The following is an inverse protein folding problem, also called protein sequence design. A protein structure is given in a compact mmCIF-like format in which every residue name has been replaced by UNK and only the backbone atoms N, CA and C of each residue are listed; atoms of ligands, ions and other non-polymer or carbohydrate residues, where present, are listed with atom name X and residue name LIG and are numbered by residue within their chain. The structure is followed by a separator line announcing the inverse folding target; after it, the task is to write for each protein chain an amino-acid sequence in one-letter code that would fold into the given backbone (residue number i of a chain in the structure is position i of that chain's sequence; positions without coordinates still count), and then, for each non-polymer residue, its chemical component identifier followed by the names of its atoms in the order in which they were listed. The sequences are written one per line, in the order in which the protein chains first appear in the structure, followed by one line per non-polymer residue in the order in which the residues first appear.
data_IF_701846842531
#
_entry.id   IF_701846842531
#
_cell.length_a   1.000
_cell.length_b   1.000
_cell.length_c   1.000
_cell.angle_alpha   90.00
_cell.angle_beta   90.00
_cell.angle_gamma   90.00
#
_symmetry.space_group_name_H-M   'P 1'
#
loop_
_entity.id
_entity.type
_entity.pdbx_description
1 polymer ?
#
# COMPACT_ATOMS: atom_id res chain seq x y z
N UNK A 1 -2.22 -25.12 -37.27
CA UNK A 1 -1.76 -24.82 -35.50
C UNK A 1 -0.91 -24.06 -35.67
N UNK A 2 -1.09 -22.47 -35.82
CA UNK A 2 -0.68 -21.72 -36.02
C UNK A 2 -0.06 -21.29 -34.22
N UNK A 3 1.53 -21.72 -34.07
CA UNK A 3 2.19 -21.81 -33.07
C UNK A 3 2.65 -20.35 -33.14
N UNK A 4 2.10 -19.49 -31.74
CA UNK A 4 2.56 -18.42 -31.56
C UNK A 4 3.59 -18.20 -30.16
N UNK A 5 4.81 -18.45 -30.65
CA UNK A 5 5.83 -18.65 -29.84
C UNK A 5 6.96 -17.46 -29.78
N UNK A 6 5.43 -16.52 -28.90
CA UNK A 6 6.40 -15.18 -29.14
C UNK A 6 8.34 -15.19 -28.40
N UNK A 7 9.00 -14.36 -29.36
CA UNK A 7 10.37 -14.81 -28.94
C UNK A 7 10.64 -13.77 -27.58
N UNK A 8 9.99 -14.56 -26.32
CA UNK A 8 10.45 -13.28 -25.22
C UNK A 8 12.53 -13.89 -25.37
N UNK A 9 12.79 -12.95 -25.67
CA UNK A 9 14.31 -12.94 -25.50
C UNK A 9 14.81 -13.24 -23.52
N UNK A 10 15.65 -13.69 -23.25
CA UNK A 10 15.87 -14.11 -21.95
C UNK A 10 16.50 -13.30 -21.50
N UNK A 11 16.84 -11.85 -22.26
CA UNK A 11 17.50 -10.67 -22.03
C UNK A 11 16.03 -9.62 -22.02
N UNK A 12 14.86 -10.09 -22.27
CA UNK A 12 13.71 -8.89 -22.18
C UNK A 12 13.14 -8.37 -20.86
N UNK A 13 13.40 -7.01 -20.55
CA UNK A 13 12.89 -7.06 -19.05
C UNK A 13 11.39 -7.22 -19.17
N UNK A 14 10.80 -7.19 -18.23
CA UNK A 14 9.52 -7.58 -17.78
C UNK A 14 9.09 -6.02 -16.54
N UNK A 15 8.78 -4.90 -17.31
CA UNK A 15 8.10 -3.98 -16.08
C UNK A 15 6.22 -3.59 -15.88
N UNK A 16 5.70 -3.59 -14.89
CA UNK A 16 4.87 -3.24 -14.53
C UNK A 16 4.32 -2.13 -15.32
N UNK A 17 2.79 -2.11 -16.09
CA UNK A 17 2.29 -1.10 -16.63
C UNK A 17 2.02 0.29 -15.40
N UNK A 18 1.93 0.34 -13.89
CA UNK A 18 1.73 1.03 -13.08
C UNK A 18 3.19 1.92 -12.87
N UNK A 19 3.98 0.50 -12.81
CA UNK A 19 5.61 1.89 -12.44
C UNK A 19 6.20 2.25 -13.72
N UNK A 20 5.46 2.24 -15.03
CA UNK A 20 5.65 2.96 -16.26
C UNK A 20 4.62 3.92 -15.63
N UNK A 21 3.78 3.88 -15.54
CA UNK A 21 2.73 5.52 -15.21
C UNK A 21 3.14 6.00 -14.21
N UNK A 22 3.74 5.32 -12.77
CA UNK A 22 4.38 6.36 -11.66
C UNK A 22 5.55 7.01 -12.57
N UNK A 23 6.37 6.28 -13.28
CA UNK A 23 7.86 7.48 -13.73
C UNK A 23 7.25 8.39 -14.80
N UNK A 24 6.52 8.11 -15.61
CA UNK A 24 5.50 9.05 -16.32
C UNK A 24 5.21 10.55 -15.87
N UNK A 25 4.30 9.80 -14.50
CA UNK A 25 3.67 11.26 -13.67
C UNK A 25 4.68 11.58 -13.01
N UNK A 26 5.99 10.83 -12.64
CA UNK A 26 6.66 12.25 -11.57
C UNK A 26 7.57 13.13 -12.82
N UNK A 27 7.85 12.23 -13.66
CA UNK A 27 8.83 13.09 -14.98
C UNK A 27 7.69 14.32 -15.37
N UNK A 28 6.54 13.87 -15.10
CA UNK A 28 6.12 15.05 -15.63
C UNK A 28 5.45 16.53 -14.65
N UNK A 29 5.22 15.84 -13.75
CA UNK A 29 4.27 16.51 -12.20
C UNK A 29 5.31 17.38 -11.22
N UNK A 30 6.84 16.39 -11.01
CA UNK A 30 7.75 16.65 -10.33
C UNK A 30 9.26 16.18 -10.61
N UNK A 31 9.22 16.94 -11.74
CA UNK A 31 10.75 16.92 -12.39
C UNK A 31 12.04 17.27 -11.48
N UNK A 32 11.70 18.23 -10.87
CA UNK A 32 12.86 18.91 -9.80
C UNK A 32 13.07 18.15 -8.44
N UNK A 33 12.48 17.59 -8.24
CA UNK A 33 12.63 16.06 -7.17
C UNK A 33 13.62 15.11 -7.53
N UNK A 34 13.37 14.63 -8.99
CA UNK A 34 14.28 13.93 -9.69
C UNK A 34 15.70 14.11 -9.67
N UNK A 35 15.65 15.63 -10.43
CA UNK A 35 16.90 16.27 -10.80
C UNK A 35 17.99 16.44 -9.13
N UNK A 36 16.83 16.74 -8.10
CA UNK A 36 17.54 16.80 -6.59
C UNK A 36 18.08 15.89 -6.14
N UNK A 37 17.35 14.06 -6.44
CA UNK A 37 18.28 12.53 -6.49
C UNK A 37 19.94 12.52 -6.97
N UNK A 38 19.46 13.09 -8.41
CA UNK A 38 20.71 13.08 -8.61
C UNK A 38 21.83 14.10 -8.17
N UNK A 39 21.47 15.14 -8.45
CA UNK A 39 22.28 16.24 -7.53
C UNK A 39 22.89 15.80 -6.05
N UNK A 40 22.20 15.22 -5.45
CA UNK A 40 22.21 14.00 -4.23
C UNK A 40 23.34 13.51 -4.12
N UNK A 41 22.96 12.73 -4.83
CA UNK A 41 23.98 11.43 -5.39
C UNK A 41 25.14 11.60 -5.75
N UNK A 42 25.11 12.87 -6.38
CA UNK A 42 26.32 13.40 -7.50
C UNK A 42 27.25 14.11 -5.60
N UNK A 43 26.81 14.67 -5.14
CA UNK A 43 27.43 15.31 -4.08
C UNK A 43 28.09 14.24 -3.19
N UNK A 44 27.60 12.92 -2.97
CA UNK A 44 27.30 12.23 -2.04
C UNK A 44 28.88 10.64 -2.48
N UNK A 45 28.82 11.59 -3.44
CA UNK A 45 30.02 10.40 -3.75
C UNK A 45 29.94 9.40 -5.53
N UNK A 46 29.07 9.62 -6.21
CA UNK A 46 28.47 9.36 -7.41
C UNK A 46 29.73 9.76 -8.32
N UNK A 47 30.48 10.93 -8.12
CA UNK A 47 31.72 11.41 -9.28
C UNK A 47 32.99 10.38 -8.80
N UNK A 48 32.87 10.06 -7.54
CA UNK A 48 34.09 9.39 -7.02
C UNK A 48 34.10 8.19 -7.47
N UNK A 49 33.03 7.39 -7.91
CA UNK A 49 33.34 6.66 -7.94
C UNK A 49 33.43 6.00 -10.14
N UNK A 50 33.13 6.70 -10.59
CA UNK A 50 32.78 7.01 -12.17
C UNK A 50 34.03 6.98 -13.17
N UNK A 51 35.10 7.55 -12.60
CA UNK A 51 36.47 7.62 -13.05
C UNK A 51 37.36 5.99 -13.33
N UNK A 52 36.62 5.09 -12.97
CA UNK A 52 37.40 3.42 -13.12
C UNK A 52 36.44 2.87 -14.08
N UNK A 53 35.76 3.12 -14.53
CA UNK A 53 34.94 2.45 -16.05
C UNK A 53 34.81 2.68 -17.25
N UNK A 54 36.05 2.18 -17.73
CA UNK A 54 36.37 1.76 -19.10
C UNK A 54 36.76 0.52 -19.08
N UNK A 55 35.60 -0.11 -18.85
CA UNK A 55 35.50 -1.92 -19.70
C UNK A 55 34.05 -2.59 -20.23
N UNK A 56 34.12 -1.72 -21.76
CA UNK A 56 32.98 -2.37 -22.15
C UNK A 56 32.23 -3.52 -21.98
N UNK A 57 32.95 -4.34 -21.67
CA UNK A 57 32.41 -5.98 -22.09
C UNK A 57 31.49 -6.38 -20.73
N UNK A 58 31.32 -6.14 -19.57
CA UNK A 58 31.11 -6.47 -18.28
C UNK A 58 29.56 -5.33 -17.97
N UNK A 59 29.39 -4.48 -18.67
CA UNK A 59 28.88 -3.48 -18.61
C UNK A 59 27.43 -3.75 -18.83
N UNK A 60 27.30 -4.82 -20.05
CA UNK A 60 25.88 -5.42 -19.98
C UNK A 60 24.99 -6.39 -19.05
N UNK A 61 25.66 -7.11 -18.22
CA UNK A 61 25.02 -7.83 -17.12
C UNK A 61 25.08 -6.51 -16.18
N UNK A 62 26.05 -6.24 -15.75
CA UNK A 62 25.96 -5.09 -14.48
C UNK A 62 24.84 -3.61 -14.53
N UNK A 63 24.34 -3.54 -15.95
CA UNK A 63 23.71 -2.54 -16.42
C UNK A 63 22.16 -3.57 -16.32
N UNK A 64 21.98 -4.43 -16.67
CA UNK A 64 20.47 -5.28 -16.28
C UNK A 64 20.87 -5.34 -15.07
N UNK A 65 21.20 -5.72 -14.07
CA UNK A 65 21.17 -6.09 -12.79
C UNK A 65 21.00 -4.79 -11.82
N UNK A 66 21.37 -3.68 -12.35
CA UNK A 66 21.04 -2.21 -12.18
C UNK A 66 20.21 -1.83 -12.20
N UNK A 67 19.69 -1.94 -13.44
CA UNK A 67 18.19 -1.51 -14.35
C UNK A 67 17.03 -2.27 -13.28
N UNK A 68 17.06 -3.43 -12.97
CA UNK A 68 16.47 -4.53 -12.50
C UNK A 68 16.35 -4.18 -11.10
N UNK A 69 17.61 -4.02 -10.30
CA UNK A 69 17.67 -3.71 -8.84
C UNK A 69 17.24 -2.19 -8.50
N UNK A 70 16.80 -1.16 -9.74
CA UNK A 70 16.21 0.01 -9.29
C UNK A 70 14.79 0.14 -9.89
N UNK A 71 14.10 -1.10 -10.81
CA UNK A 71 12.76 -1.02 -10.90
C UNK A 71 12.13 -1.90 -9.49
N UNK A 72 12.80 -3.06 -8.85
CA UNK A 72 12.62 -3.04 -7.74
C UNK A 72 12.42 -2.67 -6.77
N UNK A 73 13.38 -1.81 -6.20
CA UNK A 73 13.34 -0.72 -5.29
C UNK A 73 12.20 0.58 -5.79
N UNK A 74 11.65 0.81 -6.87
CA UNK A 74 10.72 1.41 -7.23
C UNK A 74 9.66 1.16 -6.78
N UNK A 75 9.15 -0.08 -7.03
CA UNK A 75 7.86 -0.78 -6.87
C UNK A 75 7.60 -1.47 -5.69
N UNK A 76 8.81 -2.11 -4.26
CA UNK A 76 9.02 -1.80 -2.89
C UNK A 76 8.29 -0.29 -2.69
N UNK A 77 8.81 0.76 -2.99
CA UNK A 77 8.63 1.86 -2.07
C UNK A 77 7.11 2.59 -2.87
N UNK A 78 6.82 1.82 -4.29
CA UNK A 78 5.59 2.22 -4.24
C UNK A 78 4.42 1.39 -3.53
N UNK A 79 4.78 0.15 -3.68
CA UNK A 79 3.61 -0.98 -2.57
C UNK A 79 3.89 -0.42 -1.18
N UNK A 80 4.89 0.13 -0.62
CA UNK A 80 5.24 0.49 0.48
C UNK A 80 3.89 2.09 1.14
N UNK A 81 3.62 2.79 -0.07
CA UNK A 81 2.93 3.78 0.40
C UNK A 81 1.44 3.52 -0.18
N UNK A 82 1.41 2.57 -1.12
CA UNK A 82 0.02 2.29 -1.13
C UNK A 82 -0.67 1.25 0.03
N UNK A 83 0.16 0.75 0.86
CA UNK A 83 0.23 -0.25 1.83
C UNK A 83 -0.05 0.88 3.17
N UNK A 84 0.87 1.86 3.15
CA UNK A 84 0.63 2.93 4.37
C UNK A 84 -1.19 3.70 4.22
N UNK A 85 -1.35 3.66 2.75
CA UNK A 85 -2.92 4.44 2.43
C UNK A 85 -3.85 3.45 2.98
N UNK A 86 -3.70 1.90 2.54
CA UNK A 86 -4.86 1.16 3.19
C UNK A 86 -4.21 0.89 4.97
N UNK A 87 -3.43 1.06 5.24
CA UNK A 87 -3.29 0.28 6.54
C UNK A 87 -3.76 1.58 7.56
N UNK A 88 -3.21 3.15 7.09
CA UNK A 88 -3.99 4.43 7.60
C UNK A 88 -5.43 4.68 7.59
N UNK A 89 -6.09 3.54 6.75
CA UNK A 89 -7.39 3.61 6.94
C UNK A 89 -7.76 2.60 8.08
N UNK A 90 -7.21 1.79 8.52
CA UNK A 90 -7.36 0.58 9.78
C UNK A 90 -6.38 1.14 10.97
N UNK A 91 -5.03 1.72 10.89
CA UNK A 91 -4.10 2.09 11.82
C UNK A 91 -4.59 3.02 12.74
N UNK A 92 -5.17 4.09 12.38
CA UNK A 92 -5.15 4.87 13.50
C UNK A 92 -6.54 4.42 14.83
N UNK A 93 -5.85 3.78 15.46
CA UNK A 93 -5.71 3.30 17.27
C UNK A 93 -7.07 2.64 17.22
N UNK A 94 -7.40 1.82 16.48
CA UNK A 94 -8.50 0.54 16.71
C UNK A 94 -8.18 -0.51 17.91
N UNK A 95 -8.77 -0.67 19.30
CA UNK A 95 -7.97 -1.18 20.03
C UNK A 95 -8.03 -2.49 19.68
N UNK A 96 -7.05 -3.34 20.03
CA UNK A 96 -7.46 -4.81 19.86
C UNK A 96 -8.02 -5.44 20.22
N UNK A 97 -8.62 -5.29 20.96
CA UNK A 97 -10.17 -5.86 21.65
C UNK A 97 -11.37 -5.43 20.75
N UNK A 98 -11.81 -4.01 20.07
CA UNK A 98 -12.37 -3.67 19.61
C UNK A 98 -12.13 -4.86 17.88
N UNK A 99 -11.02 -5.04 17.76
CA UNK A 99 -10.54 -5.85 16.53
C UNK A 99 -11.39 -7.76 16.45
N UNK A 100 -11.45 -8.22 17.70
CA UNK A 100 -11.64 -9.28 18.15
C UNK A 100 -13.00 -9.24 18.20
N UNK A 101 -13.55 -8.43 18.69
CA UNK A 101 -15.24 -8.12 18.62
C UNK A 101 -15.53 -8.28 17.43
N UNK A 102 -15.12 -7.43 16.37
CA UNK A 102 -15.92 -7.05 15.01
C UNK A 102 -15.86 -9.03 14.52
N UNK A 103 -14.38 -9.68 14.58
CA UNK A 103 -14.17 -10.85 14.10
C UNK A 103 -15.24 -12.05 14.45
N UNK A 104 -15.77 -11.73 16.06
CA UNK A 104 -17.03 -12.70 16.67
C UNK A 104 -18.19 -12.20 16.21
N UNK A 105 -18.18 -11.79 15.39
CA UNK A 105 -20.10 -11.02 14.58
C UNK A 105 -20.06 -11.96 13.95
N UNK A 106 -20.71 -12.20 13.79
CA UNK A 106 -21.65 -12.81 12.80
C UNK A 106 -22.11 -12.16 12.01
N UNK A 107 -21.23 -12.20 10.70
CA UNK A 107 -21.41 -11.09 9.48
C UNK A 107 -22.91 -11.54 8.63
N UNK A 108 -23.59 -12.64 8.84
CA UNK A 108 -25.23 -12.73 8.19
C UNK A 108 -26.42 -12.18 8.82
N UNK A 109 -25.85 -11.75 10.20
CA UNK A 109 -26.71 -10.64 11.10
C UNK A 109 -26.56 -9.22 11.32
N UNK A 110 -25.41 -8.56 11.10
CA UNK A 110 -24.70 -7.40 11.15
C UNK A 110 -24.18 -6.82 9.96
N UNK A 111 -24.70 -6.21 8.92
CA UNK A 111 -23.76 -5.56 7.73
C UNK A 111 -22.18 -4.74 7.85
N UNK A 112 -21.76 -4.89 7.32
CA UNK A 112 -20.34 -4.04 7.06
C UNK A 112 -20.64 -2.84 7.35
N UNK A 113 -21.43 -2.05 6.37
CA UNK A 113 -21.57 -0.73 6.86
C UNK A 113 -21.69 -0.70 7.99
N UNK A 114 -22.57 -0.78 9.14
CA UNK A 114 -22.97 -0.89 10.25
C UNK A 114 -21.91 -0.75 11.56
N UNK A 115 -21.14 -1.84 10.99
CA UNK A 115 -19.80 -2.29 11.91
C UNK A 115 -18.83 -1.69 11.92
N UNK A 116 -19.24 -1.09 10.28
CA UNK A 116 -17.28 0.31 10.08
C UNK A 116 -18.05 1.62 10.88
N UNK A 117 -19.10 1.78 10.18
CA UNK A 117 -19.62 3.09 10.87
C UNK A 117 -19.78 3.12 12.74
N UNK A 118 -20.03 1.98 13.43
CA UNK A 118 -19.75 1.80 14.67
C UNK A 118 -18.31 1.66 15.28
N UNK A 119 -17.53 1.63 14.89
CA UNK A 119 -16.09 1.54 14.74
C UNK A 119 -15.26 2.71 14.84
N UNK A 120 -15.65 3.38 13.51
CA UNK A 120 -15.42 4.71 13.55
C UNK A 120 -16.06 5.73 14.75
N UNK A 121 -17.19 5.62 15.17
CA UNK A 121 -17.77 6.28 16.15
C UNK A 121 -17.07 6.21 17.30
N UNK A 122 -16.51 4.93 17.88
CA UNK A 122 -16.07 4.12 19.04
C UNK A 122 -14.59 5.02 18.99
N UNK A 123 -13.74 4.96 17.79
CA UNK A 123 -12.96 5.75 17.65
C UNK A 123 -12.93 6.88 18.08
N UNK A 124 -13.68 7.79 17.69
CA UNK A 124 -13.88 9.14 17.62
C UNK A 124 -14.02 9.34 19.03
N UNK A 125 -14.82 8.74 19.75
CA UNK A 125 -15.10 8.73 20.90
C UNK A 125 -14.16 8.07 21.94
N UNK A 126 -12.68 7.14 21.61
CA UNK A 126 -11.79 7.13 22.56
C UNK A 126 -10.89 8.43 22.19
N UNK A 127 -10.64 9.20 21.44
CA UNK A 127 -9.71 10.20 21.16
C UNK A 127 -10.35 11.37 22.18
N UNK A 128 -11.38 11.48 22.41
CA UNK A 128 -12.21 12.83 23.58
C UNK A 128 -11.51 11.97 24.96
N UNK A 129 -12.08 10.97 25.32
CA UNK A 129 -12.50 10.15 26.60
C UNK A 129 -11.45 9.03 26.41
N UNK A 130 -9.86 8.94 26.81
CA UNK A 130 -9.14 7.66 26.53
C UNK A 130 -9.58 6.74 27.74
N UNK A 131 -10.32 7.13 28.75
CA UNK A 131 -11.07 6.11 30.30
C UNK A 131 -11.66 5.36 29.71
N UNK A 132 -12.50 5.39 28.89
CA UNK A 132 -13.63 4.49 28.46
C UNK A 132 -13.19 2.69 27.86
N UNK A 133 -13.92 2.14 28.46
CA UNK A 133 -13.39 0.35 27.83
C UNK A 133 -14.52 0.44 26.38
N UNK A 134 -13.08 0.37 25.23
CA UNK A 134 -13.42 0.33 23.86
C UNK A 134 -14.06 -0.68 23.75
N UNK A 135 -14.35 -1.91 23.97
CA UNK A 135 -15.23 -2.69 24.09
C UNK A 135 -16.81 -2.54 24.59
N UNK A 136 -17.05 -2.04 25.73
CA UNK A 136 -18.57 -1.09 26.04
C UNK A 136 -18.90 -0.09 24.83
N UNK A 137 -17.85 0.25 24.63
CA UNK A 137 -17.90 1.65 23.98
C UNK A 137 -18.59 1.37 22.16
N UNK A 138 -17.51 0.46 21.56
CA UNK A 138 -18.34 -0.35 20.67
C UNK A 138 -19.27 -1.06 20.29
N UNK A 139 -19.86 -1.80 21.65
CA UNK A 139 -20.85 -2.47 21.85
C UNK A 139 -22.30 -1.59 21.73
N UNK A 140 -22.19 -0.68 22.65
CA UNK A 140 -23.01 0.54 22.84
C UNK A 140 -23.00 1.27 20.71
N UNK A 141 -22.32 1.78 20.21
CA UNK A 141 -22.12 2.81 19.10
C UNK A 141 -22.82 1.75 18.38
N UNK A 142 -22.82 0.26 18.34
CA UNK A 142 -23.27 -0.38 17.50
C UNK A 142 -24.87 -0.92 17.44
N UNK A 143 -25.28 -1.41 18.84
CA UNK A 143 -26.63 -0.81 19.05
C UNK A 143 -27.71 0.10 18.74
N UNK A 144 -26.98 1.29 18.69
CA UNK A 144 -27.59 2.86 18.03
C UNK A 144 -28.09 2.75 16.92
N UNK A 145 -27.03 2.16 15.84
CA UNK A 145 -26.80 1.60 14.44
C UNK A 145 -27.45 0.77 13.90
N UNK A 146 -27.43 -0.71 14.69
CA UNK A 146 -27.81 -1.61 14.47
C UNK A 146 -29.56 -1.53 13.79
N UNK A 147 -29.82 -2.12 12.50
CA UNK A 147 -31.39 -1.81 12.02
C UNK A 147 -31.36 -3.36 12.21
N UNK A 148 -31.75 -4.54 12.92
CA UNK A 148 -31.96 -5.98 12.78
C UNK A 148 -33.10 -5.97 11.60
N UNK A 149 -32.71 -6.89 10.34
CA UNK A 149 -33.11 -7.04 9.29
C UNK A 149 -34.50 -8.09 9.89
N UNK A 150 -35.64 -7.29 9.92
CA UNK A 150 -36.90 -8.67 10.10
C UNK A 150 -36.79 -9.42 9.25
N UNK A 151 -35.93 -10.06 8.88
CA UNK A 151 -36.70 -11.95 8.13
C UNK A 151 -37.44 -12.35 9.25
N UNK A 152 -38.30 -12.39 8.61
CA UNK A 152 -39.85 -12.49 9.27
C UNK A 152 -39.67 -13.94 10.35
N UNK A 153 -39.57 -13.77 11.44
CA UNK A 153 -39.74 -15.73 12.10
C UNK A 153 -41.01 -15.98 11.22
N UNK A 154 -40.89 -16.23 10.45
CA UNK A 154 -41.99 -17.55 9.96
C UNK A 154 -42.16 -18.67 10.87
N UNK A 155 -43.58 -18.48 11.41
CA UNK A 155 -43.29 -19.92 12.55
C UNK A 155 -43.41 -21.19 11.64
#
# INVERSE_FOLDING_TARGET
MINNQYPFDESQLIVSYDLLRLIDWLVKNDPESIKKIVETAQQNGYNTTTKHRHSVLNATTDLRESITGFFLLLEEAFLETAELEENDKHSTATPASIITTIEAIDSSLCDKETLLKSTERTQRALKQDDLQNPKELFYRELLKSWKPRKKSLSH
#
